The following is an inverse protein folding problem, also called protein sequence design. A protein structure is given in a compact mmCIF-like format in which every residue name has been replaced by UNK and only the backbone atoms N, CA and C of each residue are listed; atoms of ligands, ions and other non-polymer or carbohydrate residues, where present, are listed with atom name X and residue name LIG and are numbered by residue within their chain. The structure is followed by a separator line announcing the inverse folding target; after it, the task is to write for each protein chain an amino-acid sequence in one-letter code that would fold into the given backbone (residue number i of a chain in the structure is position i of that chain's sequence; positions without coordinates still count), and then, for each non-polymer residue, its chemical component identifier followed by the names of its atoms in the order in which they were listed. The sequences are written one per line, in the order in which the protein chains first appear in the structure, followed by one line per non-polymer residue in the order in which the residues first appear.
data_IF_462070679376
#
_entry.id   IF_462070679376
#
_cell.length_a   1.000
_cell.length_b   1.000
_cell.length_c   1.000
_cell.angle_alpha   90.00
_cell.angle_beta   90.00
_cell.angle_gamma   90.00
#
_symmetry.space_group_name_H-M   'P 1'
#
loop_
_entity.id
_entity.type
_entity.pdbx_description
1 polymer ?
#
# COMPACT_ATOMS: atom_id res chain seq x y z
N UNK A 1 -15.26 -0.82 -12.56
CA UNK A 1 -16.12 -0.98 -11.61
C UNK A 1 -15.94 -0.73 -10.38
N UNK A 2 -16.74 -0.14 -10.03
CA UNK A 2 -16.23 1.17 -8.43
C UNK A 2 -15.93 -0.44 -7.68
N UNK A 3 -15.19 0.13 -7.01
CA UNK A 3 -14.82 -1.17 -5.59
C UNK A 3 -15.57 -0.11 -4.28
N UNK A 4 -15.95 -1.00 -3.70
CA UNK A 4 -16.32 -0.22 -2.67
C UNK A 4 -15.59 0.77 -1.75
N UNK A 5 -15.95 1.89 -1.14
CA UNK A 5 -15.13 2.57 -0.41
C UNK A 5 -13.83 1.92 1.07
N UNK A 6 -13.68 0.91 0.88
CA UNK A 6 -13.20 0.21 1.97
C UNK A 6 -12.96 -1.53 1.92
N UNK A 7 -12.01 -2.11 2.62
CA UNK A 7 -11.78 -3.10 2.41
C UNK A 7 -11.65 -3.83 4.40
N UNK A 8 -12.53 -4.67 4.22
CA UNK A 8 -12.66 -4.67 5.54
C UNK A 8 -11.50 -6.30 5.53
N UNK A 9 -10.91 -6.42 7.04
CA UNK A 9 -10.04 -7.95 6.44
C UNK A 9 -10.20 -8.28 8.50
N UNK A 10 -9.78 -9.55 9.10
CA UNK A 10 -9.75 -9.71 10.13
C UNK A 10 -9.64 -8.67 11.46
N UNK A 11 -8.56 -7.82 11.27
CA UNK A 11 -7.97 -7.11 12.47
C UNK A 11 -8.29 -6.04 11.80
N UNK A 12 -8.47 -5.47 10.41
CA UNK A 12 -7.94 -3.80 9.69
C UNK A 12 -9.16 -3.67 9.02
N UNK A 13 -9.31 -2.28 8.67
CA UNK A 13 -10.48 -1.56 7.91
C UNK A 13 -9.49 -0.50 7.11
N UNK A 14 -9.02 -1.03 5.67
CA UNK A 14 -8.85 0.08 4.44
C UNK A 14 -9.99 1.00 4.14
N UNK A 15 -9.75 2.07 4.59
CA UNK A 15 -11.26 3.13 3.72
C UNK A 15 -11.01 4.16 3.36
N UNK A 16 -11.42 4.70 2.60
CA UNK A 16 -11.28 5.76 2.16
C UNK A 16 -10.54 7.02 2.65
N UNK A 17 -10.03 8.07 2.55
CA UNK A 17 -9.47 9.36 3.18
C UNK A 17 -10.36 10.40 3.29
N UNK A 18 -10.66 10.62 4.37
CA UNK A 18 -11.57 11.89 4.67
C UNK A 18 -10.80 12.99 5.01
N UNK A 19 -11.41 14.06 5.04
CA UNK A 19 -11.47 15.49 5.47
C UNK A 19 -10.41 15.56 6.98
N UNK A 20 -10.97 14.55 8.02
CA UNK A 20 -10.68 14.67 9.38
C UNK A 20 -9.18 13.58 9.35
N UNK A 21 -9.05 13.13 8.06
CA UNK A 21 -7.75 12.28 8.45
C UNK A 21 -6.61 13.58 8.57
N UNK A 22 -6.74 14.66 8.05
CA UNK A 22 -5.59 15.42 7.37
C UNK A 22 -4.46 15.98 8.25
N UNK A 23 -5.37 16.06 9.36
CA UNK A 23 -4.26 16.78 10.67
C UNK A 23 -3.27 15.36 10.55
N UNK A 24 -3.81 14.16 10.77
CA UNK A 24 -2.88 13.32 10.98
C UNK A 24 -2.11 12.94 10.15
N UNK A 25 -2.63 13.00 8.64
CA UNK A 25 -1.45 12.88 7.84
C UNK A 25 -0.67 13.66 7.30
N UNK A 26 -1.03 14.92 8.13
CA UNK A 26 0.09 16.14 8.25
C UNK A 26 1.09 15.99 9.05
N UNK A 27 0.75 15.50 10.55
CA UNK A 27 1.85 15.22 11.15
C UNK A 27 2.51 13.78 11.08
N UNK A 28 2.15 12.87 10.19
CA UNK A 28 2.91 11.64 9.81
C UNK A 28 4.25 12.31 8.86
N UNK A 29 3.79 13.26 7.93
CA UNK A 29 4.47 13.60 6.55
C UNK A 29 5.58 13.98 7.39
N UNK A 30 5.39 15.27 8.45
CA UNK A 30 6.30 15.36 9.40
C UNK A 30 7.16 14.60 10.27
N UNK A 31 6.87 13.48 10.35
CA UNK A 31 7.45 12.39 11.38
C UNK A 31 8.85 11.59 11.07
N UNK A 32 9.72 11.70 11.47
CA UNK A 32 11.05 10.70 10.81
C UNK A 32 10.61 9.15 11.40
N UNK A 33 9.66 9.32 12.37
CA UNK A 33 9.15 7.80 13.35
C UNK A 33 7.80 7.28 12.26
N UNK A 34 7.51 8.18 11.39
CA UNK A 34 5.69 7.61 10.92
C UNK A 34 6.57 6.99 9.91
N UNK A 35 7.75 8.08 8.95
CA UNK A 35 7.95 7.30 7.73
C UNK A 35 9.04 6.22 7.38
N UNK A 36 9.87 6.62 8.58
CA UNK A 36 10.98 5.70 9.08
C UNK A 36 12.05 5.52 7.65
N UNK A 37 13.36 4.65 7.57
CA UNK A 37 14.16 4.82 7.13
C UNK A 37 14.00 4.58 5.59
N UNK A 38 12.94 3.85 5.19
CA UNK A 38 13.45 3.07 3.44
C UNK A 38 11.99 4.50 2.56
N UNK A 39 11.28 5.18 3.50
CA UNK A 39 10.82 5.70 2.14
C UNK A 39 10.90 7.36 2.88
N UNK A 40 10.84 8.53 1.42
CA UNK A 40 11.07 9.42 1.77
C UNK A 40 9.50 10.45 1.73
N UNK A 41 9.37 10.98 2.73
CA UNK A 41 7.55 11.73 2.94
C UNK A 41 7.78 12.83 2.04
N UNK A 42 6.44 13.00 1.37
CA UNK A 42 6.22 13.98 0.71
C UNK A 42 5.66 15.03 2.30
N UNK A 43 6.23 16.21 2.28
CA UNK A 43 5.93 16.99 3.02
C UNK A 43 4.68 17.77 3.05
N UNK A 44 3.44 17.59 3.71
CA UNK A 44 2.34 18.65 3.06
C UNK A 44 1.60 19.45 4.52
N UNK A 45 1.53 19.96 3.87
CA UNK A 45 0.61 21.37 4.92
C UNK A 45 -0.85 20.82 4.76
N UNK A 46 -2.36 21.40 5.50
CA UNK A 46 -3.34 20.98 5.86
C UNK A 46 -4.15 21.52 3.97
N UNK A 47 -3.79 22.65 3.49
CA UNK A 47 -4.48 23.15 2.46
C UNK A 47 -3.72 22.04 1.30
N UNK A 48 -2.42 21.77 1.29
CA UNK A 48 -2.59 20.66 0.43
C UNK A 48 -3.20 19.32 0.01
N UNK A 49 -2.98 19.08 1.61
CA UNK A 49 -4.09 17.73 2.02
C UNK A 49 -5.28 17.86 1.52
N UNK A 50 -5.98 18.99 1.64
CA UNK A 50 -7.51 19.40 1.44
C UNK A 50 -7.70 19.14 -0.22
N UNK A 51 -6.68 19.73 -0.72
CA UNK A 51 -6.49 20.02 -2.44
C UNK A 51 -6.57 18.78 -2.67
N UNK A 52 -6.01 18.08 -1.83
CA UNK A 52 -5.73 16.54 -3.08
C UNK A 52 -6.98 15.85 -2.58
N UNK A 53 -7.80 15.80 -1.67
CA UNK A 53 -9.44 15.40 -1.18
C UNK A 53 -10.06 15.61 -2.55
N UNK A 54 -10.40 17.20 -2.46
CA UNK A 54 -11.14 17.91 -3.56
C UNK A 54 -10.78 17.90 -4.97
N UNK A 55 -9.62 17.80 -5.62
CA UNK A 55 -9.08 17.20 -7.20
C UNK A 55 -9.36 15.52 -7.30
N UNK A 56 -9.54 14.78 -6.30
CA UNK A 56 -9.28 13.38 -6.39
C UNK A 56 -8.14 12.86 -6.49
N UNK A 57 -7.00 13.20 -6.31
CA UNK A 57 -5.66 12.96 -6.87
C UNK A 57 -5.48 11.72 -5.67
N UNK A 58 -6.14 11.58 -4.40
CA UNK A 58 -6.39 10.76 -3.51
C UNK A 58 -7.09 8.97 -3.68
N UNK A 59 -7.82 9.45 -4.67
CA UNK A 59 -9.46 8.63 -5.36
C UNK A 59 -9.79 8.42 -6.65
N UNK A 60 -9.49 8.10 -7.38
CA UNK A 60 -10.49 7.97 -8.59
C UNK A 60 -9.60 6.16 -9.51
N UNK A 61 -9.52 6.55 -11.14
CA UNK A 61 -9.96 4.91 -11.37
C UNK A 61 -8.98 4.32 -11.42
N UNK A 62 -7.81 5.31 -11.39
CA UNK A 62 -6.36 4.53 -11.86
C UNK A 62 -5.27 4.75 -10.08
N UNK A 63 -5.89 5.61 -9.65
CA UNK A 63 -4.81 5.63 -8.42
C UNK A 63 -5.66 5.55 -6.86
N UNK A 64 -5.78 5.04 -5.82
CA UNK A 64 -6.38 5.14 -4.77
C UNK A 64 -5.42 5.27 -3.29
N UNK A 65 -5.56 5.61 -2.30
CA UNK A 65 -4.71 5.84 -1.49
C UNK A 65 -5.48 5.50 0.29
N UNK A 66 -5.72 4.31 0.50
CA UNK A 66 -6.49 3.93 1.49
C UNK A 66 -5.86 4.25 3.06
N UNK A 67 -6.83 4.93 3.54
CA UNK A 67 -6.18 4.55 5.42
C UNK A 67 -6.19 3.42 5.82
N UNK A 68 -5.42 2.99 6.50
CA UNK A 68 -4.93 1.36 7.05
C UNK A 68 -6.05 1.73 8.81
N UNK A 69 -6.92 1.29 9.62
CA UNK A 69 -7.49 1.89 10.66
C UNK A 69 -7.66 -0.02 11.67
N UNK A 70 -6.93 0.19 12.78
CA UNK A 70 -7.42 -0.63 13.57
C UNK A 70 -9.11 -1.41 13.56
N UNK A 71 -9.79 -1.93 13.49
CA UNK A 71 -11.11 -2.33 13.58
C UNK A 71 -11.91 -1.87 14.77
N UNK A 72 -12.12 -0.45 15.03
CA UNK A 72 -13.02 -0.27 16.19
C UNK A 72 -12.01 0.82 16.56
N UNK A 73 -10.73 1.14 16.11
CA UNK A 73 -9.89 1.89 17.06
C UNK A 73 -9.08 2.87 16.25
N UNK A 74 -7.91 3.23 15.77
CA UNK A 74 -7.50 4.23 15.38
C UNK A 74 -6.50 4.08 13.59
N UNK A 75 -6.46 5.21 12.81
CA UNK A 75 -5.42 4.84 11.78
C UNK A 75 -4.11 4.60 12.28
N UNK A 76 -3.43 3.65 11.33
CA UNK A 76 -2.09 3.32 12.30
C UNK A 76 -0.94 3.44 10.78
N UNK A 77 -1.91 3.70 9.17
CA UNK A 77 -1.08 3.92 8.43
C UNK A 77 -1.58 3.99 7.21
N UNK A 78 -1.08 3.70 5.98
CA UNK A 78 -1.75 3.97 4.52
C UNK A 78 -1.51 2.90 3.39
N UNK A 79 -2.02 2.64 2.65
CA UNK A 79 -2.02 1.71 1.87
C UNK A 79 -2.19 2.95 0.41
N UNK A 80 -1.53 2.48 -0.89
CA UNK A 80 -2.05 3.04 -1.95
C UNK A 80 -1.43 2.27 -3.05
N UNK A 81 -2.28 2.16 -4.00
CA UNK A 81 -2.17 1.38 -4.99
C UNK A 81 -2.16 3.04 -6.41
N UNK A 82 -1.51 2.16 -7.19
CA UNK A 82 -2.01 2.89 -8.81
C UNK A 82 -1.54 2.23 -9.87
N UNK A 83 -2.43 2.57 -10.67
CA UNK A 83 -2.20 1.77 -12.54
C UNK A 83 -1.23 2.32 -12.89
N UNK A 84 0.16 1.37 -13.71
CA UNK A 84 0.70 2.01 -14.86
C UNK A 84 0.26 2.74 -16.05
N UNK A 85 1.06 4.20 -15.76
CA UNK A 85 -0.20 4.56 -17.24
C UNK A 85 -0.08 3.67 -18.73
N UNK A 86 1.43 3.21 -18.88
CA UNK A 86 1.63 2.25 -20.10
C UNK A 86 1.39 0.79 -20.23
N UNK A 87 0.32 0.51 -19.30
CA UNK A 87 -0.14 -0.79 -18.79
C UNK A 87 -1.31 -1.10 -17.65
N UNK A 88 -2.35 -0.60 -17.97
CA UNK A 88 -3.39 -0.97 -17.30
C UNK A 88 -4.18 -1.42 -16.65
N UNK A 89 -3.06 -2.78 -16.93
CA UNK A 89 -3.21 -4.14 -16.65
C UNK A 89 -2.58 -4.73 -15.07
N UNK A 90 -1.45 -3.76 -14.89
CA UNK A 90 -0.64 -3.69 -13.94
C UNK A 90 -0.71 -2.60 -13.01
N UNK A 91 -0.70 -2.95 -11.74
CA UNK A 91 -1.13 -2.36 -10.33
C UNK A 91 -0.12 -1.76 -9.79
N UNK A 92 1.03 -0.78 -9.40
CA UNK A 92 1.82 -0.84 -8.69
C UNK A 92 1.49 -0.24 -7.16
N UNK A 93 1.60 -0.89 -6.18
CA UNK A 93 1.22 -0.87 -4.78
C UNK A 93 2.68 0.08 -3.81
N UNK A 94 1.83 0.19 -2.68
CA UNK A 94 2.96 0.78 -1.81
C UNK A 94 2.54 0.57 -0.11
N UNK A 95 2.94 0.16 0.64
CA UNK A 95 2.43 0.64 2.18
C UNK A 95 3.76 1.43 2.94
N UNK A 96 2.93 2.12 3.84
CA UNK A 96 3.43 2.49 5.19
C UNK A 96 2.62 2.04 6.34
N UNK A 97 3.18 1.53 7.71
CA UNK A 97 2.63 1.94 9.18
C UNK A 97 3.22 3.06 9.64
N UNK A 98 2.51 4.06 9.66
CA UNK A 98 3.16 5.09 10.03
C UNK A 98 3.17 5.25 11.73
N UNK A 99 1.96 4.58 12.61
CA UNK A 99 2.94 3.82 14.00
C UNK A 99 3.45 3.25 14.09
N UNK A 100 4.62 3.59 14.85
CA UNK A 100 5.86 2.69 15.03
C UNK A 100 5.52 1.57 15.97
N UNK A 101 4.14 1.55 17.00
CA UNK A 101 4.30 0.30 18.32
C UNK A 101 3.58 -0.27 16.93
N UNK A 102 2.31 -0.32 16.15
CA UNK A 102 2.22 -1.39 15.16
C UNK A 102 2.84 -2.09 14.42
N UNK A 103 4.14 -1.89 13.92
CA UNK A 103 4.87 -2.32 13.11
C UNK A 103 5.07 -3.71 13.59
N UNK A 104 5.54 -4.90 13.01
CA UNK A 104 5.91 -6.32 12.77
C UNK A 104 4.97 -6.94 14.26
N UNK A 105 4.22 -6.77 13.71
CA UNK A 105 2.41 -7.35 14.58
C UNK A 105 2.07 -8.09 13.26
N UNK A 106 2.77 -7.93 12.03
CA UNK A 106 1.28 -8.61 10.79
C UNK A 106 0.45 -7.37 9.80
N UNK A 107 0.34 -6.48 10.40
CA UNK A 107 -0.93 -5.67 10.06
C UNK A 107 -0.43 -5.20 8.32
N UNK A 108 1.22 -5.41 8.06
CA UNK A 108 1.18 -4.72 6.76
C UNK A 108 0.94 -6.04 5.81
N UNK A 109 1.34 -7.00 6.40
CA UNK A 109 0.99 -8.36 5.63
C UNK A 109 -0.37 -8.32 5.63
N UNK A 110 -0.99 -8.43 6.22
CA UNK A 110 -2.69 -8.72 6.25
C UNK A 110 -3.15 -7.04 5.49
N UNK A 111 -2.79 -6.13 5.55
CA UNK A 111 -3.55 -5.07 4.79
C UNK A 111 -2.73 -5.44 3.10
N UNK A 112 -1.77 -5.66 2.53
CA UNK A 112 -1.43 -6.08 1.36
C UNK A 112 -2.53 -7.10 1.15
N UNK A 113 -2.18 -8.60 2.00
CA UNK A 113 -2.83 -9.70 1.37
C UNK A 113 -4.48 -9.11 0.96
N UNK A 114 -5.05 -8.58 1.56
CA UNK A 114 -6.54 -8.32 1.45
C UNK A 114 -6.61 -7.19 0.10
N UNK A 115 -5.80 -6.08 0.10
CA UNK A 115 -5.43 -5.30 -1.04
C UNK A 115 -5.21 -5.89 -2.80
N UNK A 116 -4.54 -7.26 -2.70
CA UNK A 116 -3.54 -7.65 -3.74
C UNK A 116 -4.99 -8.69 -4.16
N UNK A 117 -5.96 -9.34 -2.85
CA UNK A 117 -6.90 -10.38 -3.42
C UNK A 117 -7.83 -9.14 -4.27
N UNK A 118 -8.16 -8.02 -3.89
CA UNK A 118 -9.62 -7.53 -4.61
C UNK A 118 -8.84 -7.00 -5.79
N UNK A 119 -7.48 -6.57 -6.15
CA UNK A 119 -7.10 -6.23 -7.66
C UNK A 119 -7.38 -7.11 -8.30
N UNK A 120 -6.72 -8.33 -7.60
CA UNK A 120 -6.88 -9.20 -9.08
C UNK A 120 -8.48 -10.15 -9.02
N UNK A 121 -9.02 -10.10 -8.02
CA UNK A 121 -10.86 -10.57 -8.15
C UNK A 121 -11.45 -9.56 -8.52
N UNK A 122 -11.54 -8.60 -8.31
CA UNK A 122 -12.63 -7.33 -8.81
C UNK A 122 -11.84 -6.59 -10.11
N UNK A 123 -10.84 -6.07 -9.86
CA UNK A 123 -10.54 -5.71 -11.15
C UNK A 123 -9.63 -6.42 -12.24
N UNK A 124 -9.82 -7.83 -11.58
CA UNK A 124 -8.94 -8.51 -12.93
C UNK A 124 -7.59 -8.16 -13.34
N UNK A 125 -6.94 -7.44 -12.55
CA UNK A 125 -5.36 -7.14 -13.12
C UNK A 125 -4.44 -8.89 -13.55
N UNK A 126 -3.67 -8.17 -14.47
CA UNK A 126 -2.68 -9.45 -14.98
C UNK A 126 -1.31 -9.29 -13.83
N UNK A 127 -1.13 -8.24 -13.06
CA UNK A 127 -0.13 -8.29 -12.07
C UNK A 127 0.08 -7.29 -11.08
N UNK A 128 0.59 -7.30 -10.11
CA UNK A 128 0.76 -6.27 -9.03
C UNK A 128 2.19 -6.06 -8.83
N UNK A 129 2.48 -4.85 -8.36
CA UNK A 129 4.59 -4.43 -8.56
C UNK A 129 4.61 -4.09 -7.46
N UNK A 130 5.43 -4.06 -6.69
CA UNK A 130 6.01 -3.21 -5.28
C UNK A 130 7.81 -3.15 -5.70
N UNK A 131 7.92 -1.63 -5.09
CA UNK A 131 9.47 -1.30 -4.88
C UNK A 131 9.48 -1.35 -3.36
N UNK A 132 11.09 -1.83 -3.55
CA UNK A 132 11.23 -2.14 -1.54
C UNK A 132 12.45 -1.48 -2.03
N UNK A 133 12.94 -0.71 -0.96
CA UNK A 133 14.54 -0.41 -0.59
C UNK A 133 15.50 -1.93 -0.51
N UNK A 134 16.83 -1.98 -0.70
CA UNK A 134 17.42 -3.41 -0.89
C UNK A 134 17.90 -3.37 0.81
N UNK A 135 17.74 -2.95 1.21
CA UNK A 135 17.94 -3.07 3.25
C UNK A 135 16.72 -3.33 3.58
N UNK A 136 15.31 -3.11 2.98
CA UNK A 136 13.95 -3.60 3.86
C UNK A 136 14.04 -4.90 3.74
N UNK A 137 14.79 -5.44 4.30
CA UNK A 137 14.26 -6.94 4.77
C UNK A 137 13.33 -7.45 4.99
N UNK A 138 12.41 -6.96 5.97
CA UNK A 138 11.23 -7.00 6.37
C UNK A 138 10.22 -7.20 5.22
N UNK A 139 9.78 -6.00 4.61
CA UNK A 139 8.97 -6.11 3.50
C UNK A 139 9.41 -7.15 2.41
N UNK A 140 10.62 -7.23 1.99
CA UNK A 140 11.40 -8.65 1.35
C UNK A 140 10.54 -9.69 1.83
N UNK A 141 10.51 -10.04 2.97
CA UNK A 141 10.54 -11.55 3.64
C UNK A 141 8.60 -11.42 3.60
N UNK A 142 8.10 -10.31 3.66
CA UNK A 142 6.47 -10.12 3.34
C UNK A 142 5.84 -10.55 1.78
N UNK A 143 6.82 -10.18 1.19
CA UNK A 143 6.41 -10.02 -0.14
C UNK A 143 6.44 -11.32 -1.25
N UNK A 144 7.54 -12.13 -0.41
CA UNK A 144 7.96 -13.40 -0.49
C UNK A 144 7.10 -14.23 0.00
N UNK A 145 6.22 -14.22 1.34
CA UNK A 145 5.24 -14.88 1.85
C UNK A 145 4.25 -14.56 0.94
N UNK A 146 4.04 -13.80 0.66
CA UNK A 146 2.64 -13.07 -0.61
C UNK A 146 3.04 -13.39 -2.18
N UNK A 147 3.60 -14.16 -2.59
CA UNK A 147 3.83 -14.92 -3.45
C UNK A 147 4.49 -13.99 -4.59
N UNK A 148 5.10 -12.99 -4.39
CA UNK A 148 5.68 -12.25 -4.83
C UNK A 148 7.28 -12.56 -5.73
N UNK A 149 8.07 -12.22 -6.84
CA UNK A 149 9.22 -12.83 -7.39
C UNK A 149 10.23 -12.16 -7.38
N UNK A 150 10.95 -11.36 -7.53
CA UNK A 150 12.51 -10.24 -7.52
C UNK A 150 12.13 -10.72 -8.85
N UNK A 151 11.82 -9.43 -9.62
CA UNK A 151 11.81 -8.79 -11.13
C UNK A 151 13.17 -8.06 -11.62
N UNK A 152 13.97 -7.22 -10.67
CA UNK A 152 15.43 -6.90 -11.33
C UNK A 152 15.27 -5.91 -9.58
N UNK A 153 16.67 -5.61 -10.18
CA UNK A 153 17.52 -4.77 -8.91
C UNK A 153 17.39 -3.40 -9.64
N UNK A 154 17.28 -2.18 -8.97
CA UNK A 154 17.59 -0.98 -9.60
C UNK A 154 17.82 0.21 -8.99
N UNK A 155 18.58 1.41 -9.50
CA UNK A 155 18.41 2.44 -8.90
C UNK A 155 17.13 3.32 -9.18
N UNK A 156 16.57 4.04 -7.98
CA UNK A 156 15.59 4.73 -8.22
C UNK A 156 16.13 5.97 -7.68
N UNK A 157 15.35 7.38 -8.12
CA UNK A 157 14.95 8.28 -7.43
C UNK A 157 13.73 8.16 -6.51
N UNK A 158 13.93 8.86 -4.83
CA UNK A 158 12.76 8.82 -4.01
C UNK A 158 12.80 10.20 -3.88
N UNK A 159 11.98 10.97 -4.47
CA UNK A 159 12.12 12.49 -4.10
C UNK A 159 13.02 13.13 -3.84
N UNK A 160 14.13 12.88 -4.83
CA UNK A 160 15.65 13.67 -4.51
C UNK A 160 16.50 12.75 -4.13
N UNK A 161 16.03 11.43 -3.36
CA UNK A 161 16.72 10.52 -2.56
C UNK A 161 17.56 9.73 -3.08
N UNK A 162 18.50 9.65 -4.25
CA UNK A 162 19.04 8.54 -4.51
C UNK A 162 18.70 6.82 -3.40
N UNK A 163 17.91 6.00 -4.26
CA UNK A 163 17.84 4.80 -3.28
C UNK A 163 18.28 3.45 -4.32
N UNK A 164 18.93 2.39 -3.92
CA UNK A 164 19.12 1.18 -4.70
C UNK A 164 17.64 0.27 -4.00
N UNK A 165 17.21 -0.73 -5.00
CA UNK A 165 15.81 -1.25 -4.38
C UNK A 165 15.69 -2.59 -5.50
N UNK A 166 14.17 -3.34 -4.82
CA UNK A 166 14.21 -4.77 -5.53
C UNK A 166 13.24 -3.97 -6.63
N UNK A 167 12.35 -4.34 -7.69
CA UNK A 167 11.19 -4.31 -8.29
C UNK A 167 10.98 -5.93 -7.74
N UNK A 168 9.58 -6.14 -7.47
CA UNK A 168 8.76 -7.47 -7.03
C UNK A 168 7.68 -7.56 -7.63
N UNK A 169 7.03 -8.36 -8.10
CA UNK A 169 6.03 -9.03 -9.49
C UNK A 169 5.19 -10.06 -9.07
N UNK A 170 3.98 -9.65 -8.64
CA UNK A 170 3.16 -10.98 -8.24
C UNK A 170 2.25 -10.71 -9.62
N UNK A 171 1.96 -11.88 -10.33
CA UNK A 171 1.00 -12.40 -11.56
C UNK A 171 -0.40 -13.01 -11.04
N UNK A 172 -1.22 -12.84 -12.03
CA UNK A 172 -2.71 -13.44 -11.82
C UNK A 172 -2.67 -14.98 -11.80
N UNK A 173 -1.87 -15.79 -12.56
CA UNK A 173 -1.17 -16.99 -12.36
C UNK A 173 -0.77 -17.99 -10.80
N UNK A 174 0.15 -16.61 -10.98
CA UNK A 174 0.97 -16.67 -9.19
C UNK A 174 0.20 -16.39 -7.92
N UNK A 175 -0.85 -15.49 -8.69
CA UNK A 175 -1.71 -15.31 -7.34
C UNK A 175 -2.86 -16.55 -7.16
N UNK A 176 -3.30 -16.82 -8.08
CA UNK A 176 -4.18 -18.41 -8.17
C UNK A 176 -3.60 -19.40 -7.91
N UNK A 177 -2.34 -19.85 -7.52
CA UNK A 177 -1.45 -21.00 -7.27
C UNK A 177 -1.02 -20.90 -5.47
N UNK A 178 -1.00 -19.40 -5.33
CA UNK A 178 -0.50 -18.98 -3.92
C UNK A 178 -1.51 -18.98 -2.60
N UNK A 179 -1.19 -20.65 -1.57
CA UNK A 179 -2.20 -20.98 -0.91
C UNK A 179 -2.86 -19.67 -0.11
N UNK A 180 -2.09 -18.92 0.78
CA UNK A 180 -2.44 -17.85 1.19
C UNK A 180 -3.53 -17.00 0.97
N UNK A 181 -4.05 -17.01 -0.47
CA UNK A 181 -4.74 -15.98 -0.89
C UNK A 181 -6.35 -17.23 -0.87
N UNK A 182 -6.33 -18.39 -0.43
CA UNK A 182 -6.99 -19.24 -0.51
C UNK A 182 -8.28 -19.76 0.76
N UNK A 183 -7.41 -19.62 1.91
CA UNK A 183 -8.01 -19.50 2.75
C UNK A 183 -8.14 -18.42 4.18
N UNK A 184 -8.61 -17.12 3.23
CA UNK A 184 -8.76 -16.50 4.33
C UNK A 184 -10.68 -16.14 4.60
N UNK A 185 -11.36 -17.08 4.06
CA UNK A 185 -12.96 -16.40 4.45
C UNK A 185 -13.32 -17.84 5.58
N UNK A 186 -12.89 -19.07 5.72
CA UNK A 186 -12.63 -19.76 6.62
C UNK A 186 -12.54 -19.33 8.21
N UNK A 187 -13.80 -19.05 9.06
CA UNK A 187 -13.95 -18.71 10.13
C UNK A 187 -15.34 -18.37 10.47
#
# INVERSE_FOLDING_TARGET
MIFGDKILTPRLKLRRIVESDIPLLVAWSHSELAHGEYLTPEQIDEQTGLGQIVSGALWNDDNRVFMIELLGEKPIGTLHYWLRSERKNCAVMALKISDPDMRNKGYGTEAQKYAIMQLFTRMKLQSVEMYTDINNRSQQRCLKKLGFELVESLHYDDRQVPRVGHLFRIDAIAFAQTSIYQYHYEK
#
